data_IF_566772618147
#
_entry.id   IF_566772618147
#
_cell.length_a   1.000
_cell.length_b   1.000
_cell.length_c   1.000
_cell.angle_alpha   90.00
_cell.angle_beta   90.00
_cell.angle_gamma   90.00
#
_symmetry.space_group_name_H-M   'P 1'
#
loop_
_entity.id
_entity.type
_entity.pdbx_description
1 polymer ?
#
# COMPACT_ATOMS: atom_id res chain seq x y z
N UNK A 1 63.95 47.14 -55.43
CA UNK A 1 62.45 47.57 -54.59
C UNK A 1 62.34 47.60 -53.13
N UNK A 2 62.98 48.06 -52.16
CA UNK A 2 62.99 47.70 -50.69
C UNK A 2 61.31 47.43 -50.46
N UNK A 3 60.88 46.33 -49.83
CA UNK A 3 59.71 46.38 -49.77
C UNK A 3 58.83 46.99 -48.44
N UNK A 4 58.41 48.25 -48.55
CA UNK A 4 58.14 49.32 -47.94
C UNK A 4 57.23 47.86 -47.39
N UNK A 5 56.54 48.25 -46.00
CA UNK A 5 55.34 47.71 -45.35
C UNK A 5 55.29 46.20 -45.33
N UNK A 6 56.63 45.95 -44.77
CA UNK A 6 56.83 44.40 -43.86
C UNK A 6 55.99 44.10 -42.86
N UNK A 7 56.39 45.66 -42.12
CA UNK A 7 55.95 45.58 -40.40
C UNK A 7 53.82 45.63 -40.65
N UNK A 8 53.68 46.17 -41.03
CA UNK A 8 51.91 46.07 -41.16
C UNK A 8 51.47 45.03 -41.45
N UNK A 9 51.90 43.99 -42.56
CA UNK A 9 51.89 43.02 -43.10
C UNK A 9 51.87 41.91 -42.19
N UNK A 10 52.92 41.42 -41.48
CA UNK A 10 53.42 40.72 -40.03
C UNK A 10 52.03 40.92 -39.23
N UNK A 11 52.00 42.22 -38.85
CA UNK A 11 50.44 42.88 -38.25
C UNK A 11 49.09 42.36 -38.20
N UNK A 12 48.77 42.19 -39.60
CA UNK A 12 48.06 42.18 -40.39
C UNK A 12 47.51 40.45 -40.50
N UNK A 13 48.63 39.82 -40.60
CA UNK A 13 49.05 38.24 -40.41
C UNK A 13 48.20 37.75 -39.10
N UNK A 14 49.36 38.03 -37.83
CA UNK A 14 49.30 37.47 -36.80
C UNK A 14 47.85 37.96 -36.49
N UNK A 15 46.88 39.29 -36.45
CA UNK A 15 45.49 39.50 -36.16
C UNK A 15 44.80 38.58 -36.33
N UNK A 16 44.80 38.04 -37.91
CA UNK A 16 44.40 37.00 -38.37
C UNK A 16 44.66 35.85 -37.77
N UNK A 17 45.69 35.63 -37.73
CA UNK A 17 46.06 34.32 -37.02
C UNK A 17 45.08 34.18 -35.80
N UNK A 18 45.20 35.33 -35.11
CA UNK A 18 44.46 35.27 -33.94
C UNK A 18 42.86 35.08 -34.26
N UNK A 19 42.08 36.13 -34.97
CA UNK A 19 40.90 35.82 -35.18
C UNK A 19 40.55 34.28 -35.58
N UNK A 20 41.47 33.61 -36.20
CA UNK A 20 41.70 32.47 -37.12
C UNK A 20 41.23 31.31 -35.68
N UNK A 21 42.18 31.60 -34.52
CA UNK A 21 42.39 30.25 -33.54
C UNK A 21 41.13 30.98 -32.82
N UNK A 22 40.65 31.80 -32.53
CA UNK A 22 39.58 32.96 -31.71
C UNK A 22 37.89 31.73 -32.36
N UNK A 23 38.45 31.94 -33.77
CA UNK A 23 36.97 31.71 -34.10
C UNK A 23 36.89 29.65 -34.03
N UNK A 24 37.65 29.53 -34.69
CA UNK A 24 38.36 28.07 -34.77
C UNK A 24 37.56 27.13 -33.42
N UNK A 25 38.31 27.69 -32.36
CA UNK A 25 38.23 27.65 -30.91
C UNK A 25 36.79 27.50 -30.84
N UNK A 26 35.47 28.54 -30.79
CA UNK A 26 34.30 28.94 -30.62
C UNK A 26 33.80 27.47 -31.42
N UNK A 27 33.95 27.62 -32.72
CA UNK A 27 33.34 26.47 -33.20
C UNK A 27 33.81 25.02 -32.85
N UNK A 28 34.96 24.31 -32.19
CA UNK A 28 34.94 22.97 -31.77
C UNK A 28 34.15 23.39 -30.32
N UNK A 29 34.10 24.14 -29.23
CA UNK A 29 33.57 24.68 -28.04
C UNK A 29 31.94 24.58 -28.52
N UNK A 30 31.48 24.66 -29.35
CA UNK A 30 30.39 24.61 -29.98
C UNK A 30 29.62 22.95 -30.62
N UNK A 31 30.72 22.63 -31.18
CA UNK A 31 30.75 20.97 -31.31
C UNK A 31 30.65 20.30 -30.25
N UNK A 32 31.70 20.61 -28.96
CA UNK A 32 31.60 19.84 -28.42
C UNK A 32 30.39 20.29 -27.02
N UNK A 33 29.52 20.94 -26.78
CA UNK A 33 28.76 21.31 -26.57
C UNK A 33 27.66 20.41 -26.92
N UNK A 34 27.17 20.98 -28.11
CA UNK A 34 26.08 20.17 -28.74
C UNK A 34 26.35 18.60 -29.11
N UNK A 35 27.43 17.97 -28.84
CA UNK A 35 27.44 16.50 -28.46
C UNK A 35 27.68 15.81 -27.21
N UNK A 36 28.28 17.05 -25.89
CA UNK A 36 28.00 16.29 -24.71
C UNK A 36 26.91 16.48 -23.69
N UNK A 37 26.50 17.44 -24.28
CA UNK A 37 24.37 17.57 -23.76
C UNK A 37 23.63 16.48 -23.98
N UNK A 38 23.22 16.01 -25.24
CA UNK A 38 22.77 15.03 -25.03
C UNK A 38 22.58 13.45 -25.00
N UNK A 39 24.54 13.49 -24.32
CA UNK A 39 24.67 12.30 -23.94
C UNK A 39 24.07 12.45 -22.51
N UNK A 40 24.80 13.29 -21.83
CA UNK A 40 23.94 13.48 -20.35
C UNK A 40 22.42 13.96 -20.02
N UNK A 41 21.77 14.29 -20.99
CA UNK A 41 20.12 14.37 -21.31
C UNK A 41 19.72 12.62 -21.05
N UNK A 42 20.37 12.22 -21.74
CA UNK A 42 20.31 10.70 -22.34
C UNK A 42 20.52 9.46 -20.92
N UNK A 43 21.54 10.19 -20.25
CA UNK A 43 22.10 9.30 -19.19
C UNK A 43 21.09 9.59 -17.59
N UNK A 44 20.21 10.92 -17.81
CA UNK A 44 19.40 11.28 -16.45
C UNK A 44 18.04 10.47 -16.88
N UNK A 45 17.49 10.82 -17.98
CA UNK A 45 16.67 10.61 -18.74
C UNK A 45 16.68 8.71 -18.60
N UNK A 46 17.60 8.03 -18.86
CA UNK A 46 17.52 6.65 -18.25
C UNK A 46 17.59 6.33 -16.92
N UNK A 47 18.17 6.91 -16.42
CA UNK A 47 18.19 6.87 -14.67
C UNK A 47 16.84 7.23 -13.80
N UNK A 48 16.15 8.20 -14.51
CA UNK A 48 14.79 8.66 -14.43
C UNK A 48 13.72 7.20 -15.04
N UNK A 49 14.01 7.24 -15.89
CA UNK A 49 13.21 5.58 -16.08
C UNK A 49 13.56 4.32 -15.50
N UNK A 50 14.97 4.36 -14.85
CA UNK A 50 14.97 2.89 -14.31
C UNK A 50 14.37 2.67 -13.14
N UNK A 51 14.44 4.37 -12.55
CA UNK A 51 13.41 4.76 -11.11
C UNK A 51 11.90 4.14 -11.41
N UNK A 52 11.44 5.12 -12.14
CA UNK A 52 9.62 4.67 -12.37
C UNK A 52 9.84 3.31 -12.39
N UNK A 53 10.15 2.38 -13.43
CA UNK A 53 10.06 1.19 -13.30
C UNK A 53 10.33 -0.02 -12.53
N UNK A 54 11.09 0.34 -11.38
CA UNK A 54 11.74 -0.06 -9.87
C UNK A 54 10.11 0.46 -9.29
N UNK A 55 9.80 1.61 -9.29
CA UNK A 55 8.45 1.77 -8.82
C UNK A 55 7.41 1.34 -8.92
N UNK A 56 7.02 0.76 -10.91
CA UNK A 56 5.77 0.68 -10.98
C UNK A 56 5.87 -0.81 -10.86
N UNK A 57 7.08 -2.13 -10.70
CA UNK A 57 6.95 -2.98 -10.61
C UNK A 57 6.84 -3.19 -8.98
N UNK A 58 7.45 -2.54 -7.92
CA UNK A 58 6.87 -2.29 -6.58
C UNK A 58 5.25 -2.20 -6.40
N UNK A 59 4.86 -1.00 -6.82
CA UNK A 59 3.64 -1.22 -6.83
C UNK A 59 2.50 -2.16 -7.78
N UNK A 60 2.83 -2.74 -8.81
CA UNK A 60 2.24 -3.92 -9.12
C UNK A 60 2.69 -5.23 -7.89
N UNK A 61 3.76 -5.49 -7.68
CA UNK A 61 3.69 -6.49 -6.78
C UNK A 61 2.87 -6.04 -5.21
N UNK A 62 3.09 -5.07 -4.82
CA UNK A 62 2.21 -4.30 -3.23
C UNK A 62 0.68 -4.72 -3.69
N UNK A 63 0.12 -4.19 -5.26
CA UNK A 63 -1.21 -4.60 -5.32
C UNK A 63 -1.65 -6.13 -5.46
N UNK A 64 -0.55 -6.61 -6.13
CA UNK A 64 -0.95 -8.55 -6.26
C UNK A 64 -0.94 -8.87 -4.98
N UNK A 65 -0.18 -8.41 -4.06
CA UNK A 65 -0.32 -8.88 -2.77
C UNK A 65 -1.37 -8.21 -2.01
N UNK A 66 -1.86 -7.23 -1.93
CA UNK A 66 -3.33 -6.66 -1.24
C UNK A 66 -4.56 -7.55 -2.17
N UNK A 67 -4.54 -7.60 -3.32
CA UNK A 67 -5.52 -8.45 -3.87
C UNK A 67 -5.72 -10.21 -2.87
N UNK A 68 -4.72 -10.75 -3.36
CA UNK A 68 -4.34 -11.51 -2.53
C UNK A 68 -4.85 -11.85 -0.94
N UNK A 69 -4.30 -11.14 -0.35
CA UNK A 69 -4.78 -10.75 1.09
C UNK A 69 -6.53 -10.09 1.80
N UNK A 70 -7.01 -9.72 0.27
CA UNK A 70 -8.56 -9.67 -0.34
C UNK A 70 -8.88 -11.00 0.01
N UNK A 71 -8.80 -11.85 -0.52
CA UNK A 71 -9.05 -13.29 -0.70
C UNK A 71 -9.23 -13.77 0.30
N UNK A 72 -8.03 -13.68 1.02
CA UNK A 72 -7.74 -14.28 2.90
C UNK A 72 -8.99 -13.30 3.60
N UNK A 73 -9.37 -12.50 3.45
CA UNK A 73 -10.26 -11.57 3.99
C UNK A 73 -11.68 -11.81 4.21
N UNK A 74 -11.94 -12.19 2.69
CA UNK A 74 -13.12 -13.11 2.37
C UNK A 74 -13.20 -14.37 2.93
N UNK A 75 -12.43 -15.08 3.22
CA UNK A 75 -12.56 -16.47 3.62
C UNK A 75 -12.80 -16.28 5.56
N UNK A 76 -12.46 -15.31 5.86
CA UNK A 76 -12.70 -14.70 7.44
C UNK A 76 -13.86 -15.21 7.57
N UNK A 77 -14.95 -14.48 6.55
CA UNK A 77 -16.40 -14.62 6.94
C UNK A 77 -16.94 -16.10 6.69
N UNK A 78 -16.12 -16.82 5.72
CA UNK A 78 -16.94 -18.22 4.98
C UNK A 78 -16.11 -19.36 5.99
N UNK A 79 -15.33 -19.28 6.68
CA UNK A 79 -14.43 -20.29 7.45
C UNK A 79 -14.31 -19.43 9.12
N UNK A 80 -15.07 -20.00 10.05
CA UNK A 80 -15.46 -19.17 11.22
C UNK A 80 -13.99 -20.15 12.12
N UNK A 81 -14.37 -21.46 11.73
CA UNK A 81 -13.54 -22.48 12.27
C UNK A 81 -12.24 -22.03 12.33
N UNK A 82 -11.67 -21.99 10.96
CA UNK A 82 -10.13 -21.36 10.89
C UNK A 82 -9.85 -19.32 11.05
N UNK A 83 -10.89 -18.89 11.18
CA UNK A 83 -10.22 -17.51 11.71
C UNK A 83 -9.67 -17.08 11.94
N UNK A 84 -8.82 -17.90 13.25
CA UNK A 84 -7.68 -17.72 14.02
C UNK A 84 -6.33 -18.04 12.50
N UNK A 85 -6.45 -18.95 12.31
CA UNK A 85 -5.37 -19.52 11.53
C UNK A 85 -4.97 -18.61 10.15
N UNK A 86 -6.49 -17.90 9.52
CA UNK A 86 -7.08 -17.30 8.35
C UNK A 86 -6.01 -15.90 9.25
N UNK A 87 -6.38 -15.12 10.14
CA UNK A 87 -5.93 -14.21 10.74
C UNK A 87 -4.28 -13.98 11.05
N UNK A 88 -3.59 -14.81 11.35
CA UNK A 88 -2.74 -15.32 11.43
C UNK A 88 -1.63 -15.01 10.39
N UNK A 89 -2.17 -15.81 9.00
CA UNK A 89 -1.51 -15.68 7.65
C UNK A 89 -1.55 -13.99 7.05
N UNK A 90 -3.11 -13.69 7.18
CA UNK A 90 -3.14 -12.37 6.74
C UNK A 90 -1.55 -11.20 7.62
N UNK A 91 -1.70 -11.30 8.93
CA UNK A 91 -0.86 -10.63 9.56
C UNK A 91 0.65 -11.07 8.89
N UNK A 92 0.53 -12.39 8.71
CA UNK A 92 2.42 -12.76 8.63
C UNK A 92 2.25 -11.78 6.96
N UNK A 93 1.38 -11.57 5.79
CA UNK A 93 1.63 -10.95 4.67
C UNK A 93 1.98 -9.88 4.55
N UNK A 94 0.96 -8.98 5.91
CA UNK A 94 0.88 -7.72 6.15
C UNK A 94 2.12 -7.38 6.43
N UNK A 95 3.19 -8.01 7.47
CA UNK A 95 4.36 -7.55 8.19
C UNK A 95 5.27 -7.70 6.67
N UNK A 96 5.58 -9.09 6.40
CA UNK A 96 6.16 -8.98 4.82
C UNK A 96 6.00 -7.81 3.53
N UNK A 97 4.62 -7.58 3.50
CA UNK A 97 4.55 -6.40 2.56
C UNK A 97 5.33 -4.88 3.39
N UNK A 98 4.66 -4.92 4.45
CA UNK A 98 5.67 -3.72 5.45
C UNK A 98 7.35 -3.60 4.99
N UNK A 99 7.66 -4.88 5.84
CA UNK A 99 8.91 -4.85 5.34
C UNK A 99 9.87 -4.53 4.17
N UNK A 100 8.46 -4.80 3.26
CA UNK A 100 9.37 -4.30 1.63
C UNK A 100 8.82 -2.98 1.00
N UNK A 101 8.38 -2.08 1.97
CA UNK A 101 8.05 -0.77 1.79
C UNK A 101 9.68 -0.07 1.54
N UNK A 102 10.07 -0.07 0.07
CA UNK A 102 11.30 1.54 -0.18
C UNK A 102 11.35 2.28 1.13
N UNK A 103 12.32 2.77 2.13
CA UNK A 103 12.24 3.57 2.55
C UNK A 103 12.82 5.10 2.15
N UNK A 104 12.50 5.20 0.83
CA UNK A 104 13.45 6.62 0.45
C UNK A 104 11.78 7.29 -0.06
N UNK A 105 11.21 7.00 -0.49
CA UNK A 105 9.84 7.91 -0.63
C UNK A 105 8.64 8.30 0.21
N UNK A 106 9.22 9.98 1.16
CA UNK A 106 8.09 9.90 2.03
C UNK A 106 6.48 10.45 1.78
N UNK A 107 6.19 10.53 0.26
CA UNK A 107 4.64 10.42 -0.17
C UNK A 107 4.00 9.08 -0.26
N UNK A 108 4.97 8.10 -0.92
CA UNK A 108 4.05 7.33 -1.56
C UNK A 108 4.05 5.67 0.02
N UNK A 109 4.95 6.21 0.98
CA UNK A 109 5.09 5.72 2.45
C UNK A 109 4.23 5.53 2.93
N UNK A 110 3.24 6.74 2.98
CA UNK A 110 2.49 7.00 3.98
C UNK A 110 1.13 6.20 3.07
N UNK A 111 1.14 6.48 1.83
CA UNK A 111 -0.02 5.79 1.34
C UNK A 111 -0.22 3.67 1.63
N UNK A 112 1.25 3.21 1.74
CA UNK A 112 0.99 2.03 1.34
C UNK A 112 0.72 1.65 2.93
N UNK A 113 1.45 2.47 3.83
CA UNK A 113 1.24 2.24 5.35
C UNK A 113 -0.39 2.48 5.92
N UNK A 114 -1.01 3.21 5.00
CA UNK A 114 -2.18 3.94 5.43
C UNK A 114 -3.32 2.12 5.48
N UNK A 115 -3.20 2.16 3.65
CA UNK A 115 -3.74 0.56 2.97
C UNK A 115 -2.67 -0.57 4.22
N UNK A 116 -1.89 -0.33 4.68
CA UNK A 116 -1.86 -2.07 5.29
C UNK A 116 -2.42 -2.24 6.87
N UNK A 117 -2.26 -0.44 7.25
CA UNK A 117 -3.59 -0.23 9.00
C UNK A 117 -5.08 -0.54 8.30
N UNK A 118 -5.58 0.17 7.29
CA UNK A 118 -6.95 0.23 7.04
C UNK A 118 -7.34 -1.89 6.94
N UNK A 119 -6.64 -2.13 6.17
CA UNK A 119 -6.42 -3.75 5.98
C UNK A 119 -6.52 -4.84 7.58
N UNK A 120 -5.24 -4.44 8.20
CA UNK A 120 -5.17 -4.67 9.91
C UNK A 120 -6.36 -4.33 10.73
N UNK A 121 -7.12 -2.90 10.36
CA UNK A 121 -8.55 -2.83 11.38
C UNK A 121 -9.85 -3.26 10.70
N UNK A 122 -9.92 -3.83 9.46
CA UNK A 122 -10.49 -4.53 8.91
C UNK A 122 -10.52 -5.74 9.58
N UNK A 123 -9.43 -6.37 9.41
CA UNK A 123 -9.54 -7.59 9.98
C UNK A 123 -10.13 -7.87 11.22
N UNK A 124 -9.60 -7.16 12.20
CA UNK A 124 -9.92 -6.27 13.83
C UNK A 124 -11.19 -6.45 14.18
N UNK A 125 -11.99 -5.63 12.95
CA UNK A 125 -13.53 -5.14 12.89
C UNK A 125 -14.48 -6.06 12.08
N UNK A 126 -13.93 -7.26 11.50
CA UNK A 126 -14.64 -8.67 11.28
C UNK A 126 -14.61 -9.81 12.33
N UNK A 127 -13.48 -9.57 13.26
CA UNK A 127 -13.17 -10.57 14.30
C UNK A 127 -13.66 -9.90 15.62
N UNK A 128 -14.49 -8.61 15.75
CA UNK A 128 -15.39 -7.99 16.67
C UNK A 128 -16.50 -9.07 16.47
N UNK A 129 -16.97 -8.41 15.06
CA UNK A 129 -18.26 -9.29 14.21
C UNK A 129 -18.70 -10.47 14.53
N UNK A 130 -17.56 -11.29 14.19
CA UNK A 130 -17.59 -12.78 14.56
C UNK A 130 -18.31 -12.99 16.26
N UNK A 131 -17.34 -12.56 17.29
CA UNK A 131 -17.62 -12.64 18.60
C UNK A 131 -18.99 -12.12 19.00
N UNK A 132 -19.41 -10.98 18.74
CA UNK A 132 -20.88 -10.10 18.72
C UNK A 132 -21.95 -11.32 18.66
N UNK A 133 -21.62 -11.54 17.08
CA UNK A 133 -22.54 -12.62 16.55
C UNK A 133 -22.85 -13.95 17.38
N UNK A 134 -21.53 -14.48 17.49
CA UNK A 134 -21.69 -15.59 18.72
C UNK A 134 -22.73 -15.54 19.83
N UNK A 135 -22.12 -14.33 20.73
CA UNK A 135 -22.85 -13.56 21.85
C UNK A 135 -24.40 -13.54 22.01
N UNK A 136 -24.91 -13.26 20.35
CA UNK A 136 -26.15 -12.40 20.25
C UNK A 136 -27.00 -14.28 20.08
N UNK A 137 -26.31 -15.25 19.63
CA UNK A 137 -26.93 -16.57 19.59
C UNK A 137 -27.04 -17.18 20.84
N UNK A 138 -25.98 -16.99 21.56
CA UNK A 138 -26.62 -17.38 23.02
C UNK A 138 -27.54 -16.34 23.53
N UNK A 139 -27.47 -15.40 23.47
CA UNK A 139 -28.37 -14.57 24.29
C UNK A 139 -29.74 -15.14 23.45
N UNK A 140 -30.12 -15.52 22.39
CA UNK A 140 -31.23 -15.71 22.09
C UNK A 140 -31.32 -16.90 22.61
N UNK A 141 -30.88 -17.99 22.98
CA UNK A 141 -30.64 -19.23 23.22
C UNK A 141 -30.89 -19.20 24.61
N UNK A 142 -30.49 -18.44 25.71
CA UNK A 142 -31.01 -17.97 26.67
C UNK A 142 -32.46 -17.53 26.79
N UNK A 143 -32.70 -16.70 26.20
CA UNK A 143 -34.05 -15.88 26.26
C UNK A 143 -34.87 -17.15 25.81
N UNK A 144 -34.92 -17.62 24.69
CA UNK A 144 -35.64 -18.81 24.60
C UNK A 144 -36.17 -20.00 25.74
N UNK A 145 -34.98 -20.32 26.39
CA UNK A 145 -34.94 -21.38 27.89
C UNK A 145 -35.59 -20.61 28.41
N UNK A 146 -35.14 -19.31 28.86
CA UNK A 146 -35.97 -18.63 29.98
C UNK A 146 -37.55 -18.14 29.31
N UNK A 147 -37.57 -18.54 28.60
CA UNK A 147 -39.53 -18.07 28.14
C UNK A 147 -39.78 -19.75 28.53
N UNK A 148 -39.38 -20.67 28.11
CA UNK A 148 -39.68 -22.03 28.16
C UNK A 148 -39.44 -21.94 29.70
N UNK A 149 -38.64 -22.33 30.52
CA UNK A 149 -38.75 -21.96 32.37
C UNK A 149 -40.28 -21.07 32.59
N UNK A 150 -40.80 -20.15 32.16
CA UNK A 150 -41.77 -19.13 32.12
C UNK A 150 -42.86 -20.02 32.56
N UNK A 151 -43.21 -20.93 31.20
CA UNK A 151 -44.51 -21.92 31.00
C UNK A 151 -44.20 -22.30 31.61
N UNK A 152 -43.67 -23.33 32.04
CA UNK A 152 -43.37 -24.34 32.92
C UNK A 152 -43.71 -24.11 33.81
N UNK A 153 -43.25 -22.87 34.64
CA UNK A 153 -43.64 -22.51 36.17
C UNK A 153 -44.78 -22.12 36.07
N UNK A 154 -45.45 -21.50 35.12
CA UNK A 154 -46.76 -21.23 35.06
C UNK A 154 -48.05 -22.50 35.10
N UNK A 155 -47.63 -23.75 34.61
CA UNK A 155 -48.23 -25.29 34.37
C UNK A 155 -48.06 -25.49 35.81
N UNK A 156 -46.96 -25.47 36.39
CA UNK A 156 -46.71 -25.99 37.87
C UNK A 156 -47.60 -25.25 38.58
N UNK A 157 -47.53 -24.27 38.38
CA UNK A 157 -48.31 -23.52 39.34
C UNK A 157 -49.57 -23.91 39.24
N UNK A 158 -49.94 -23.93 38.22
CA UNK A 158 -51.52 -24.33 37.68
C UNK A 158 -52.50 -25.42 38.21
N UNK A 159 -51.03 -27.00 38.06
CA UNK A 159 -51.75 -27.83 38.77
C UNK A 159 -51.38 -27.69 40.15
N UNK A 160 -50.30 -26.81 40.68
CA UNK A 160 -50.41 -27.13 42.55
C UNK A 160 -51.90 -26.91 42.65
N UNK A 161 -52.03 -25.48 42.16
CA UNK A 161 -53.50 -24.88 42.32
C UNK A 161 -54.92 -25.92 42.43
N UNK A 162 -54.73 -26.75 41.50
CA UNK A 162 -55.53 -27.71 40.99
C UNK A 162 -55.71 -28.73 42.50
N UNK A 163 -54.87 -29.25 42.21
CA UNK A 163 -54.52 -30.14 43.65
C UNK A 163 -54.80 -29.74 44.61
N UNK A 164 -54.03 -28.29 45.39
CA UNK A 164 -54.52 -27.54 46.83
C UNK A 164 -56.38 -27.58 46.30
N UNK A 165 -56.77 -27.19 45.32
CA UNK A 165 -58.19 -27.02 45.57
C UNK A 165 -59.22 -28.39 45.96
N UNK A 166 -58.47 -29.27 45.09
CA UNK A 166 -59.14 -30.84 45.19
C UNK A 166 -59.14 -31.49 46.97
N UNK A 167 -57.25 -31.07 47.44
CA UNK A 167 -57.36 -31.34 48.86
C UNK A 167 -58.60 -30.33 50.04
N UNK A 168 -59.02 -29.51 49.26
CA UNK A 168 -60.04 -28.98 50.15
C UNK A 168 -61.26 -29.63 50.16
N UNK A 169 -61.58 -29.94 48.99
CA UNK A 169 -62.96 -30.54 49.02
C UNK A 169 -63.06 -32.34 48.93
N UNK A 170 -62.20 -32.58 49.18
CA UNK A 170 -62.62 -34.13 50.14
C UNK A 170 -62.46 -33.74 51.26
#
# INVERSE_FOLDING_TARGET
MDILNRKERASAFLLFLLMFIITTGVLFFAIFFNYKLPLKENEVLKSENDRILTEFNFQKQFSDKIEHIGVLIDSLDKAPESFQFIEQNISFELVDLKEKIPADSDQSLKLYDNVIITINDLVKTKKLLLQVNDSKKEIDLLNKQLKEYEEENKELLRDLRLTQQLRRTN
#
